data_IF_713310686010
#
_entry.id   IF_713310686010
#
_cell.length_a   1.000
_cell.length_b   1.000
_cell.length_c   1.000
_cell.angle_alpha   90.00
_cell.angle_beta   90.00
_cell.angle_gamma   90.00
#
_symmetry.space_group_name_H-M   'P 1'
#
loop_
_entity.id
_entity.type
_entity.pdbx_description
1 polymer ?
#
# COMPACT_ATOMS: atom_id res chain seq x y z
N UNK A 1 15.05 6.52 15.13
CA UNK A 1 14.69 4.99 14.80
C UNK A 1 15.97 4.04 14.64
N UNK A 2 16.46 3.74 15.38
CA UNK A 2 17.66 2.74 15.11
C UNK A 2 17.04 1.27 14.99
N UNK A 3 15.32 1.27 14.56
CA UNK A 3 14.62 -0.40 14.63
C UNK A 3 15.07 -0.82 13.33
N UNK A 4 15.76 -2.13 13.11
CA UNK A 4 16.00 -2.51 11.62
C UNK A 4 14.27 -3.34 11.52
N UNK A 5 13.79 -2.94 9.92
CA UNK A 5 12.62 -3.65 9.72
C UNK A 5 12.52 -4.88 9.93
N UNK A 6 11.10 -5.67 9.91
CA UNK A 6 11.13 -6.75 10.40
C UNK A 6 11.38 -7.76 8.75
N UNK A 7 11.77 -8.75 9.39
CA UNK A 7 11.68 -10.12 8.65
C UNK A 7 10.32 -10.16 8.15
N UNK A 8 9.88 -11.03 7.05
CA UNK A 8 8.95 -11.40 6.53
C UNK A 8 8.07 -12.59 7.06
N UNK A 9 8.93 -13.10 7.77
CA UNK A 9 8.44 -14.32 8.89
C UNK A 9 8.12 -13.73 10.17
N UNK A 10 8.51 -12.60 10.84
CA UNK A 10 7.69 -12.29 11.81
C UNK A 10 6.38 -11.56 11.33
N UNK A 11 6.18 -10.44 10.29
CA UNK A 11 5.22 -9.97 9.83
C UNK A 11 4.40 -10.99 9.50
N UNK A 12 4.27 -12.15 8.90
CA UNK A 12 3.36 -13.27 9.06
C UNK A 12 2.74 -14.01 10.08
N UNK A 13 3.69 -14.29 11.34
CA UNK A 13 3.69 -14.65 12.84
C UNK A 13 2.91 -13.52 12.94
N UNK A 14 3.22 -12.17 13.37
CA UNK A 14 1.74 -11.39 13.35
C UNK A 14 0.40 -10.98 12.92
N UNK A 15 0.89 -11.54 11.67
CA UNK A 15 -0.77 -11.48 10.59
C UNK A 15 -1.20 -12.83 11.38
N UNK A 16 -0.96 -13.52 11.35
CA UNK A 16 -1.85 -15.00 12.22
C UNK A 16 -2.66 -14.89 13.39
N UNK A 17 -1.71 -14.52 14.23
CA UNK A 17 -2.36 -13.93 15.35
C UNK A 17 -3.06 -12.62 15.33
N UNK A 18 -3.23 -11.60 14.53
CA UNK A 18 -3.63 -10.56 14.45
C UNK A 18 -3.88 -9.76 13.06
N UNK A 19 -5.14 -10.62 12.04
CA UNK A 19 -4.76 -10.53 10.79
C UNK A 19 -5.89 -9.00 10.33
N UNK A 20 -6.49 -8.50 11.54
CA UNK A 20 -7.14 -7.23 11.70
C UNK A 20 -6.30 -5.50 11.86
N UNK A 21 -6.55 -4.96 11.35
CA UNK A 21 -5.77 -3.49 11.72
C UNK A 21 -4.78 -3.22 11.35
N UNK A 22 -4.19 -3.54 9.47
CA UNK A 22 -2.84 -3.65 9.35
C UNK A 22 -3.28 -2.46 7.76
N UNK A 23 -2.16 -1.53 8.02
CA UNK A 23 -2.25 -0.93 6.45
C UNK A 23 -1.34 -0.11 6.03
N UNK A 24 -1.37 0.70 5.41
CA UNK A 24 -0.40 1.08 4.08
C UNK A 24 -0.48 2.40 4.54
N UNK A 25 0.48 2.91 5.49
CA UNK A 25 0.07 4.39 5.72
C UNK A 25 0.45 5.30 4.78
N UNK A 26 0.08 6.61 4.18
CA UNK A 26 0.87 7.28 3.77
C UNK A 26 0.78 8.26 4.70
N UNK A 27 1.77 8.91 5.00
CA UNK A 27 2.01 9.78 6.33
C UNK A 27 3.15 11.06 5.56
N UNK A 28 1.97 12.45 5.77
CA UNK A 28 2.28 13.80 5.74
C UNK A 28 3.65 13.82 6.66
N UNK A 29 5.08 14.19 6.73
CA UNK A 29 5.96 14.11 7.53
C UNK A 29 6.01 15.35 8.77
N UNK A 30 4.61 15.89 8.53
CA UNK A 30 3.92 17.20 9.80
C UNK A 30 4.06 15.73 10.93
N UNK A 31 3.05 15.34 10.37
CA UNK A 31 2.35 13.99 11.43
C UNK A 31 3.22 12.64 12.05
N UNK A 32 4.51 12.81 11.64
CA UNK A 32 5.40 11.49 11.66
C UNK A 32 5.43 11.27 13.45
N UNK A 33 5.93 12.48 13.75
CA UNK A 33 6.36 12.37 15.31
C UNK A 33 4.83 11.78 16.48
N UNK A 34 3.71 12.27 16.29
CA UNK A 34 2.32 11.94 16.53
C UNK A 34 2.55 10.16 16.35
N UNK A 35 2.91 10.34 14.86
CA UNK A 35 2.48 8.18 14.48
C UNK A 35 3.50 7.47 15.33
N UNK A 36 4.63 7.77 15.62
CA UNK A 36 5.78 7.71 15.67
C UNK A 36 5.99 7.11 17.08
N UNK A 37 5.21 8.29 17.83
CA UNK A 37 5.57 7.61 19.48
C UNK A 37 3.86 7.16 20.11
N UNK A 38 3.27 6.66 18.70
CA UNK A 38 1.90 6.01 19.10
C UNK A 38 2.12 4.72 19.72
N UNK A 39 2.35 4.13 20.71
CA UNK A 39 2.73 2.92 21.67
C UNK A 39 2.01 1.94 20.74
N UNK A 40 0.72 1.62 20.48
CA UNK A 40 0.12 1.18 20.16
C UNK A 40 0.11 0.96 18.24
N UNK A 41 1.00 1.40 17.93
CA UNK A 41 0.98 1.20 16.32
C UNK A 41 3.16 0.72 16.13
N UNK A 42 2.58 -0.66 15.73
CA UNK A 42 3.72 -1.21 15.23
C UNK A 42 4.19 -0.52 13.74
N UNK A 43 5.40 -0.52 13.34
CA UNK A 43 6.10 -0.34 12.47
C UNK A 43 7.15 -1.25 11.69
N UNK A 44 6.59 -2.24 10.26
CA UNK A 44 7.55 -2.95 9.68
C UNK A 44 8.20 -2.44 9.15
N UNK A 45 7.89 -1.86 8.27
CA UNK A 45 8.94 -1.06 7.29
C UNK A 45 8.59 0.38 7.03
N UNK A 46 9.55 1.35 5.87
CA UNK A 46 9.31 2.64 6.11
C UNK A 46 9.89 3.04 5.09
N UNK A 47 9.38 4.23 4.44
CA UNK A 47 10.68 5.31 3.16
C UNK A 47 9.82 6.55 3.41
N UNK A 48 10.61 6.88 2.22
CA UNK A 48 10.52 8.60 2.03
C UNK A 48 9.96 8.28 0.39
N UNK A 49 9.38 9.11 0.26
CA UNK A 49 8.40 9.27 -1.13
C UNK A 49 8.33 11.12 -1.59
N UNK A 50 8.86 11.71 -2.71
CA UNK A 50 8.82 12.83 -3.16
C UNK A 50 8.43 12.17 -4.88
N UNK A 51 7.96 13.93 -5.42
CA UNK A 51 8.18 13.38 -7.21
C UNK A 51 9.13 14.64 -6.99
N UNK A 52 9.99 14.36 -8.12
CA UNK A 52 11.13 15.05 -8.74
C UNK A 52 10.32 15.75 -9.69
N UNK A 53 10.47 16.55 -10.42
CA UNK A 53 9.72 17.57 -11.48
C UNK A 53 11.20 17.79 -12.90
N UNK A 54 11.25 18.01 -13.73
CA UNK A 54 12.37 17.93 -15.13
C UNK A 54 13.11 18.91 -14.64
N UNK A 55 13.24 20.14 -13.36
CA UNK A 55 14.07 21.17 -13.04
C UNK A 55 14.82 20.53 -11.86
N UNK A 56 14.42 19.39 -11.64
CA UNK A 56 15.12 18.36 -10.13
C UNK A 56 14.80 19.19 -9.11
N UNK A 57 13.79 19.74 -8.78
CA UNK A 57 12.81 20.91 -7.82
C UNK A 57 11.97 19.13 -7.35
N UNK A 58 11.68 18.98 -6.52
CA UNK A 58 11.03 17.96 -4.98
C UNK A 58 9.49 18.93 -4.46
N UNK A 59 8.87 17.76 -4.99
CA UNK A 59 7.36 17.95 -4.22
C UNK A 59 6.72 16.70 -3.64
N UNK A 60 5.29 16.98 -3.27
CA UNK A 60 4.81 15.88 -2.44
C UNK A 60 5.29 15.05 -2.27
N UNK A 61 6.41 15.39 -0.45
CA UNK A 61 6.92 14.56 -0.06
C UNK A 61 5.72 14.43 1.48
N UNK A 62 6.13 12.99 1.10
CA UNK A 62 5.07 11.75 2.12
C UNK A 62 6.06 10.62 2.78
N UNK A 63 6.00 10.02 3.56
CA UNK A 63 6.31 8.45 4.34
C UNK A 63 5.31 7.27 3.43
N UNK A 64 5.82 6.31 2.89
CA UNK A 64 5.24 5.43 3.45
C UNK A 64 5.77 4.09 4.02
N UNK A 65 4.46 3.33 4.77
CA UNK A 65 4.92 2.89 5.91
C UNK A 65 3.90 1.26 5.92
N UNK A 66 4.31 0.47 5.80
CA UNK A 66 3.64 -1.14 6.79
C UNK A 66 3.61 -1.04 8.49
N UNK A 67 2.09 -0.82 8.50
CA UNK A 67 1.74 -0.54 9.83
C UNK A 67 0.50 -1.61 10.30
N UNK A 68 0.67 -2.15 11.73
CA UNK A 68 -0.09 -2.33 12.32
C UNK A 68 -0.97 -2.10 14.21
N UNK A 69 -1.86 -1.60 13.96
CA UNK A 69 -2.48 -1.22 15.01
C UNK A 69 -2.25 -2.61 16.47
N UNK A 70 -2.04 -2.21 17.16
CA UNK A 70 -1.57 -3.51 18.63
C UNK A 70 -2.69 -3.64 19.52
N UNK A 71 -2.58 -4.64 20.39
CA UNK A 71 -3.22 -4.85 21.67
C UNK A 71 -4.85 -3.87 21.86
N UNK A 72 -5.44 -5.06 20.47
CA UNK A 72 -7.07 -4.28 20.28
C UNK A 72 -7.34 -2.61 20.18
N UNK A 73 -6.03 -1.92 19.39
CA UNK A 73 -6.50 -0.46 19.44
C UNK A 73 -6.71 -0.62 17.85
N UNK A 74 -7.67 -0.08 17.82
CA UNK A 74 -8.33 -0.08 16.21
C UNK A 74 -8.03 1.73 15.40
N UNK A 75 -7.84 1.57 14.52
CA UNK A 75 -7.57 3.11 13.36
C UNK A 75 -8.83 3.84 13.91
N UNK A 76 -9.54 3.18 14.26
CA UNK A 76 -11.11 4.29 14.92
C UNK A 76 -10.93 4.77 16.30
N UNK A 77 -10.26 4.01 17.16
CA UNK A 77 -9.97 4.15 18.17
C UNK A 77 -9.26 5.60 18.26
N UNK A 78 -8.01 5.10 17.70
CA UNK A 78 -6.84 6.26 17.77
C UNK A 78 -7.30 7.35 16.89
N UNK A 79 -8.31 7.44 15.90
CA UNK A 79 -9.02 8.80 15.12
C UNK A 79 -9.92 9.66 16.45
N UNK A 80 -10.56 8.47 17.61
CA UNK A 80 -11.30 9.12 18.46
C UNK A 80 -10.71 9.59 19.70
N UNK A 81 -8.94 9.14 19.87
CA UNK A 81 -8.37 9.76 20.50
C UNK A 81 -7.93 11.23 20.43
N UNK A 82 -7.67 11.38 18.88
CA UNK A 82 -6.44 12.47 18.43
C UNK A 82 -8.17 13.47 18.19
N UNK A 83 -9.39 13.11 18.01
CA UNK A 83 -10.35 14.22 18.39
C UNK A 83 -10.70 14.80 19.72
N UNK A 84 -10.29 13.71 20.66
CA UNK A 84 -10.76 14.14 21.67
C UNK A 84 -9.56 15.20 22.79
N UNK A 85 -8.20 15.00 22.22
CA UNK A 85 -6.99 16.03 22.33
C UNK A 85 -7.23 17.23 21.45
N UNK A 86 -8.09 17.34 20.23
CA UNK A 86 -7.96 18.89 19.54
C UNK A 86 -7.30 18.26 18.71
N UNK A 87 -6.64 17.08 18.37
CA UNK A 87 -5.24 17.10 17.43
C UNK A 87 -5.84 16.70 16.35
N UNK A 88 -5.44 16.68 15.34
CA UNK A 88 -5.89 16.40 13.33
C UNK A 88 -4.54 16.05 12.70
N UNK A 89 -4.88 14.96 12.37
CA UNK A 89 -3.98 14.72 11.08
C UNK A 89 -3.80 15.63 9.88
N UNK A 90 -2.89 15.66 9.07
CA UNK A 90 -2.59 16.08 8.15
C UNK A 90 -3.95 15.85 7.14
N UNK A 91 -4.27 16.39 5.95
CA UNK A 91 -5.42 15.89 4.67
C UNK A 91 -4.75 14.82 4.32
N UNK A 92 -3.57 15.26 3.63
CA UNK A 92 -2.72 13.73 2.99
C UNK A 92 -2.26 13.02 3.39
N UNK A 93 -2.63 12.78 5.11
CA UNK A 93 -2.19 11.22 6.29
C UNK A 93 -3.45 10.66 5.77
N UNK A 94 -2.93 9.18 5.12
CA UNK A 94 -4.00 8.24 5.00
C UNK A 94 -3.74 6.81 5.32
N UNK A 95 -4.41 6.33 5.94
CA UNK A 95 -4.64 5.04 6.38
C UNK A 95 -5.76 3.78 5.14
N UNK A 96 -4.37 3.15 4.00
CA UNK A 96 -5.18 2.30 3.26
C UNK A 96 -5.37 0.86 3.88
N UNK A 97 -6.18 0.12 4.48
CA UNK A 97 -6.60 -1.36 5.00
C UNK A 97 -6.02 -1.82 3.93
N UNK A 98 -5.40 -3.19 4.83
CA UNK A 98 -4.32 -4.23 4.25
C UNK A 98 -5.58 -5.18 4.87
N UNK A 99 -6.25 -6.20 3.68
CA UNK A 99 -6.84 -7.53 4.48
C UNK A 99 -6.54 -8.69 4.08
N UNK A 100 -5.23 -8.69 3.06
CA UNK A 100 -4.48 -10.13 3.20
C UNK A 100 -3.14 -9.93 3.60
N UNK A 101 -2.11 -10.77 3.45
CA UNK A 101 -1.17 -10.99 3.72
C UNK A 101 -0.41 -10.55 2.14
N UNK A 102 -0.86 -11.32 1.64
CA UNK A 102 -0.71 -10.85 0.21
C UNK A 102 -0.83 -9.45 -0.14
N UNK A 103 -1.04 -8.74 0.36
CA UNK A 103 -1.33 -7.46 0.57
C UNK A 103 -0.47 -6.72 0.89
N UNK A 104 0.16 -7.04 2.36
CA UNK A 104 1.26 -6.65 3.59
C UNK A 104 2.05 -7.03 2.14
N UNK A 105 2.43 -7.97 1.84
CA UNK A 105 3.56 -8.24 0.86
C UNK A 105 4.10 -6.91 -0.28
N UNK A 106 2.36 -7.23 -0.87
CA UNK A 106 2.72 -5.79 -1.89
C UNK A 106 3.60 -4.39 -1.48
N UNK A 107 3.05 -4.10 0.01
CA UNK A 107 3.59 -3.05 0.86
C UNK A 107 4.92 -2.95 0.71
N UNK A 108 5.58 -3.76 1.21
CA UNK A 108 6.74 -4.31 1.41
C UNK A 108 7.81 -4.06 0.25
N UNK A 109 7.70 -5.03 -0.64
CA UNK A 109 7.49 -4.39 -2.23
C UNK A 109 7.41 -3.06 -3.08
N UNK A 110 6.65 -2.45 -2.25
CA UNK A 110 6.44 -1.32 -2.85
C UNK A 110 7.45 -0.52 -2.04
N UNK A 111 7.49 -0.31 -0.84
CA UNK A 111 8.77 0.37 0.18
C UNK A 111 10.57 -0.01 -0.41
N UNK A 112 10.35 -1.54 -1.30
CA UNK A 112 11.97 -1.56 -1.73
C UNK A 112 12.34 -1.11 -3.05
N UNK A 113 11.26 -1.01 -3.77
CA UNK A 113 11.19 -0.54 -4.96
C UNK A 113 11.53 0.84 -4.78
N UNK A 114 12.39 1.62 -6.24
CA UNK A 114 13.00 3.19 -6.15
C UNK A 114 11.69 4.22 -6.80
N UNK A 115 10.80 3.25 -7.36
CA UNK A 115 10.06 3.81 -8.07
C UNK A 115 8.69 3.49 -7.36
N UNK A 116 7.90 5.05 -7.28
CA UNK A 116 6.43 4.79 -6.45
C UNK A 116 5.22 4.36 -7.66
N UNK A 117 4.30 4.86 -7.23
CA UNK A 117 3.17 4.32 -8.40
C UNK A 117 3.36 5.56 -9.65
N UNK A 118 3.25 4.88 -10.62
CA UNK A 118 2.99 5.62 -11.97
C UNK A 118 1.77 6.59 -11.83
N UNK A 119 1.53 7.78 -11.99
CA UNK A 119 0.46 8.55 -12.29
C UNK A 119 -0.24 7.52 -13.55
N UNK A 120 -1.43 7.50 -13.66
CA UNK A 120 -2.33 7.18 -14.67
C UNK A 120 -3.19 8.55 -15.37
N UNK A 121 -2.81 9.52 -14.73
CA UNK A 121 -3.46 10.50 -15.81
C UNK A 121 -2.21 11.42 -16.30
N UNK A 122 -2.65 12.30 -16.75
CA UNK A 122 -1.57 13.21 -17.50
C UNK A 122 -1.93 14.41 -16.38
N UNK A 123 -0.96 15.29 -16.06
CA UNK A 123 -0.81 16.18 -15.30
C UNK A 123 -1.29 17.80 -16.36
N UNK A 124 -1.65 18.67 -15.00
CA UNK A 124 -2.46 19.95 -16.22
C UNK A 124 -1.72 20.37 -17.27
N UNK A 125 -0.79 20.29 -17.61
CA UNK A 125 0.29 20.62 -18.93
C UNK A 125 0.12 19.45 -19.98
N UNK A 126 -0.52 18.22 -19.59
CA UNK A 126 -1.64 17.13 -20.80
C UNK A 126 0.13 16.23 -20.64
N UNK A 127 1.19 16.23 -19.62
CA UNK A 127 2.16 15.54 -19.79
C UNK A 127 2.01 14.05 -19.03
N UNK A 128 2.68 13.12 -19.17
CA UNK A 128 2.53 11.97 -18.05
C UNK A 128 3.66 11.96 -17.26
N UNK A 129 2.86 12.32 -15.90
CA UNK A 129 3.67 12.80 -14.66
C UNK A 129 4.96 11.54 -14.58
N UNK A 130 6.20 11.76 -13.80
CA UNK A 130 7.05 10.73 -13.42
C UNK A 130 6.51 10.23 -12.07
N UNK A 131 6.89 9.13 -12.21
CA UNK A 131 6.59 8.10 -11.29
C UNK A 131 7.50 9.05 -9.83
N UNK A 132 6.76 8.87 -8.60
CA UNK A 132 7.48 9.27 -7.61
C UNK A 132 8.94 8.49 -7.19
N UNK A 133 10.03 9.11 -6.51
CA UNK A 133 11.28 8.70 -6.25
C UNK A 133 11.00 8.03 -4.25
N UNK A 134 11.47 6.97 -4.25
CA UNK A 134 11.47 6.35 -3.50
C UNK A 134 13.12 6.48 -2.65
N UNK A 135 12.93 6.66 -1.44
CA UNK A 135 14.51 7.27 -0.77
C UNK A 135 14.38 7.03 0.79
N UNK A 136 15.72 6.91 1.47
CA UNK A 136 15.84 6.67 2.75
C UNK A 136 14.73 5.20 3.52
N UNK A 137 14.85 3.93 2.67
CA UNK A 137 13.97 3.19 2.53
C UNK A 137 14.47 1.86 3.22
N UNK A 138 13.69 1.77 4.82
CA UNK A 138 14.07 0.88 5.73
C UNK A 138 13.82 -0.37 5.37
N UNK A 139 14.90 -1.41 5.13
CA UNK A 139 14.10 -3.16 4.34
C UNK A 139 14.89 -3.79 5.51
N UNK A 140 14.23 -5.05 5.42
CA UNK A 140 14.62 -6.00 5.89
C UNK A 140 16.09 -6.45 5.22
N UNK A 141 16.20 -6.96 4.21
CA UNK A 141 17.42 -7.03 3.07
C UNK A 141 17.75 -6.05 2.23
N UNK A 142 18.69 -5.40 2.31
CA UNK A 142 19.58 -4.05 1.54
C UNK A 142 19.52 -4.68 -0.27
N UNK A 143 19.72 -5.93 -0.59
CA UNK A 143 20.03 -6.53 -1.98
C UNK A 143 18.43 -6.43 -2.33
N UNK A 144 17.37 -6.46 -1.52
CA UNK A 144 16.27 -6.18 -2.26
C UNK A 144 15.79 -4.93 -2.39
N UNK A 145 17.00 -3.72 -2.68
CA UNK A 145 16.60 -2.26 -3.29
C UNK A 145 16.84 -2.60 -4.45
N UNK A 146 15.91 -1.91 -5.23
CA UNK A 146 16.21 -2.11 -6.25
C UNK A 146 15.03 -0.90 -7.45
N UNK A 147 15.20 -0.69 -8.75
CA UNK A 147 14.22 0.47 -9.57
C UNK A 147 13.05 -0.42 -10.18
N UNK A 148 12.33 -0.12 -10.63
CA UNK A 148 11.34 -0.47 -11.42
C UNK A 148 11.20 -1.51 -12.51
N UNK A 149 11.23 -2.68 -12.53
CA UNK A 149 11.86 -3.51 -13.75
C UNK A 149 11.16 -5.34 -13.27
N UNK A 150 12.16 -6.14 -13.87
CA UNK A 150 11.67 -7.58 -13.64
C UNK A 150 11.97 -8.19 -12.17
N UNK A 151 12.87 -6.99 -11.35
CA UNK A 151 13.67 -7.51 -9.83
C UNK A 151 12.33 -7.00 -9.36
N UNK A 152 11.36 -6.39 -9.67
CA UNK A 152 9.60 -6.11 -8.43
C UNK A 152 9.19 -7.52 -8.26
N UNK A 153 9.60 -8.45 -9.47
CA UNK A 153 8.77 -9.86 -9.54
C UNK A 153 9.41 -10.83 -8.60
N UNK A 154 10.97 -10.55 -8.59
CA UNK A 154 11.98 -11.48 -7.86
C UNK A 154 11.65 -11.13 -6.26
N UNK A 155 12.17 -9.63 -6.06
CA UNK A 155 11.68 -9.82 -4.91
C UNK A 155 10.34 -9.82 -3.94
N UNK A 156 9.77 -9.89 -4.85
CA UNK A 156 8.18 -10.20 -4.29
C UNK A 156 8.03 -11.48 -3.85
N UNK A 157 8.32 -11.86 -5.02
CA UNK A 157 8.41 -13.95 -4.55
C UNK A 157 9.19 -14.12 -3.58
N UNK A 158 10.23 -13.56 -3.11
CA UNK A 158 11.11 -13.63 -1.86
C UNK A 158 10.36 -13.14 -0.86
N UNK A 159 10.20 -12.44 -0.65
CA UNK A 159 9.44 -11.77 0.27
C UNK A 159 7.89 -12.89 0.59
N UNK A 160 7.15 -13.02 0.04
CA UNK A 160 6.28 -14.30 -0.28
C UNK A 160 6.53 -15.38 0.48
N UNK A 161 7.67 -16.26 -0.29
CA UNK A 161 8.37 -17.58 -0.01
C UNK A 161 8.86 -17.24 1.44
N UNK A 162 9.70 -16.30 1.70
CA UNK A 162 9.93 -16.01 3.41
C UNK A 162 9.13 -15.82 4.28
N UNK A 163 7.54 -15.08 4.29
CA UNK A 163 6.32 -14.92 4.96
C UNK A 163 5.97 -16.39 5.11
N UNK A 164 5.86 -17.21 4.05
CA UNK A 164 5.03 -18.70 4.17
C UNK A 164 5.14 -19.67 4.95
N UNK A 165 6.98 -19.55 5.07
CA UNK A 165 7.50 -20.55 6.34
C UNK A 165 6.92 -20.42 7.49
N UNK A 166 6.51 -19.44 7.65
CA UNK A 166 6.16 -19.70 9.19
C UNK A 166 4.54 -19.08 9.08
N UNK A 167 3.49 -19.44 8.54
CA UNK A 167 2.19 -19.40 8.58
C UNK A 167 2.08 -21.04 8.65
N UNK A 168 1.38 -21.20 9.61
CA UNK A 168 0.72 -22.52 9.90
C UNK A 168 -0.02 -23.56 9.41
N UNK A 169 -0.98 -23.14 8.41
CA UNK A 169 -1.93 -23.61 7.44
C UNK A 169 -2.09 -22.93 6.24
N UNK A 170 -0.82 -23.51 5.50
CA UNK A 170 -0.42 -22.83 4.41
C UNK A 170 -1.41 -23.48 3.21
N UNK A 171 -1.82 -24.45 3.37
CA UNK A 171 -3.20 -25.02 2.43
C UNK A 171 -4.08 -24.02 2.29
N UNK A 172 -4.36 -23.51 3.35
CA UNK A 172 -5.65 -22.44 3.32
C UNK A 172 -5.66 -21.26 2.71
N UNK A 173 -4.07 -20.79 1.90
CA UNK A 173 -3.83 -20.08 1.26
C UNK A 173 -3.56 -20.59 -0.40
N UNK A 174 -3.88 -19.31 -0.89
CA UNK A 174 -3.67 -19.84 -2.82
C UNK A 174 -2.55 -20.48 -3.11
N UNK A 175 -1.33 -19.73 -2.25
CA UNK A 175 -0.20 -20.54 -2.96
C UNK A 175 1.15 -19.92 -1.92
N UNK A 176 1.55 -20.45 -1.39
CA UNK A 176 3.24 -19.68 -0.95
C UNK A 176 3.95 -18.33 -1.89
N UNK A 177 3.25 -18.08 -2.60
CA UNK A 177 3.35 -17.18 -3.86
C UNK A 177 2.57 -15.67 -3.71
N UNK A 178 1.57 -16.18 -3.66
CA UNK A 178 -0.02 -15.70 -3.59
C UNK A 178 -0.71 -15.82 -1.97
N UNK A 179 -0.59 -15.69 -1.09
CA UNK A 179 -1.53 -15.24 0.24
C UNK A 179 -2.53 -14.81 0.90
N UNK A 180 -3.20 -15.35 -0.43
CA UNK A 180 -4.76 -14.62 -0.27
C UNK A 180 -5.14 -16.22 0.53
N UNK A 181 -5.90 -15.71 1.92
CA UNK A 181 -6.86 -17.31 2.73
C UNK A 181 -8.13 -17.33 1.96
N UNK A 182 -7.78 -18.75 1.36
CA UNK A 182 -9.06 -18.83 0.45
C UNK A 182 -10.10 -18.88 1.04
N UNK A 183 -10.63 -18.64 1.72
CA UNK A 183 -11.82 -18.88 2.90
C UNK A 183 -11.97 -17.24 3.50
N UNK A 184 -11.21 -17.01 3.36
CA UNK A 184 -11.46 -15.50 4.38
C UNK A 184 -11.38 -13.92 3.70
N UNK A 185 -10.10 -14.18 2.91
CA UNK A 185 -9.53 -13.56 1.82
C UNK A 185 -10.64 -12.68 0.53
N UNK A 186 -10.97 -11.26 0.89
CA UNK A 186 -12.30 -11.02 -0.23
C UNK A 186 -11.36 -9.47 -0.31
N UNK A 187 -10.23 -9.79 -0.96
CA UNK A 187 -9.77 -8.49 -1.94
C UNK A 187 -10.25 -8.59 -3.48
N UNK A 188 -9.76 -7.21 -4.12
CA UNK A 188 -9.50 -7.25 -5.75
C UNK A 188 -8.87 -8.24 -6.55
N UNK A 189 -8.37 -9.12 -5.65
CA UNK A 189 -7.37 -9.93 -6.45
C UNK A 189 -7.73 -11.44 -6.11
N UNK A 190 -8.42 -11.72 -5.30
CA UNK A 190 -9.00 -13.37 -5.01
C UNK A 190 -9.98 -13.54 -6.12
N UNK A 191 -10.92 -14.98 -6.74
CA UNK A 191 -11.24 -15.03 -7.59
C UNK A 191 -12.56 -14.60 -7.77
N UNK A 192 -13.19 -14.19 -6.34
CA UNK A 192 -14.67 -13.15 -6.68
C UNK A 192 -14.29 -11.95 -6.56
N UNK A 193 -13.16 -11.58 -6.37
CA UNK A 193 -12.58 -10.16 -6.36
C UNK A 193 -12.22 -9.89 -8.14
N UNK A 194 -11.92 -10.99 -8.64
CA UNK A 194 -11.55 -10.61 -9.97
C UNK A 194 -13.16 -10.76 -10.49
N UNK A 195 -13.78 -11.67 -10.36
CA UNK A 195 -15.09 -11.57 -10.74
C UNK A 195 -15.48 -10.36 -11.23
N UNK A 196 -15.92 -9.61 -9.90
CA UNK A 196 -16.78 -8.26 -9.64
C UNK A 196 -15.74 -7.46 -10.23
N UNK A 197 -14.54 -7.42 -10.28
CA UNK A 197 -13.66 -6.16 -11.24
C UNK A 197 -14.10 -6.02 -12.90
N UNK A 198 -14.26 -7.65 -13.13
CA UNK A 198 -14.02 -8.05 -14.79
C UNK A 198 -15.89 -7.80 -15.12
N UNK A 199 -16.83 -7.48 -13.74
CA UNK A 199 -17.90 -7.33 -14.13
C UNK A 199 -18.53 -5.65 -14.05
N UNK A 200 -17.45 -5.19 -13.21
CA UNK A 200 -17.51 -3.59 -13.19
C UNK A 200 -17.14 -2.91 -14.46
N UNK A 201 -16.38 -3.85 -14.63
CA UNK A 201 -15.51 -3.55 -16.16
C UNK A 201 -16.50 -3.61 -17.49
N UNK A 202 -17.08 -4.68 -16.96
CA UNK A 202 -18.05 -4.45 -18.50
C UNK A 202 -18.89 -3.80 -18.34
N UNK A 203 -19.29 -3.59 -17.48
CA UNK A 203 -20.93 -2.44 -17.09
C UNK A 203 -20.37 -1.00 -17.69
N UNK A 204 -19.28 -0.99 -17.16
CA UNK A 204 -18.44 0.41 -17.58
C UNK A 204 -18.17 0.50 -19.42
N UNK A 205 -18.08 -0.54 -19.98
CA UNK A 205 -17.67 -0.57 -21.34
C UNK A 205 -18.81 -0.33 -22.03
N UNK A 206 -20.06 -0.74 -21.03
CA UNK A 206 -21.50 -1.12 -21.51
C UNK A 206 -22.15 0.44 -21.72
N UNK A 207 -21.80 1.03 -20.80
CA UNK A 207 -21.88 2.65 -20.31
C UNK A 207 -21.43 3.35 -21.30
N UNK A 208 -20.61 3.33 -21.99
CA UNK A 208 -19.92 4.02 -22.92
C UNK A 208 -20.02 3.61 -24.35
N UNK A 209 -21.08 2.89 -24.40
CA UNK A 209 -21.72 2.95 -26.14
C UNK A 209 -23.19 3.75 -25.61
N UNK A 210 -24.06 4.03 -24.88
CA UNK A 210 -25.11 4.84 -24.29
C UNK A 210 -24.62 6.29 -24.66
N UNK A 211 -26.09 6.87 -25.59
CA UNK A 211 -25.90 8.52 -25.64
C UNK A 211 -25.19 8.83 -24.79
N UNK A 212 -25.49 9.38 -23.35
CA UNK A 212 -24.98 9.58 -22.17
C UNK A 212 -23.72 9.48 -21.82
N UNK A 213 -23.18 8.31 -21.70
CA UNK A 213 -22.21 7.78 -21.79
C UNK A 213 -20.76 8.17 -23.07
N UNK A 214 -21.48 8.67 -24.14
CA UNK A 214 -20.31 9.22 -25.32
C UNK A 214 -20.30 10.36 -24.99
N UNK A 215 -21.73 11.18 -24.46
CA UNK A 215 -21.43 13.07 -24.14
C UNK A 215 -20.41 13.13 -22.98
N UNK A 216 -20.81 12.02 -22.10
CA UNK A 216 -19.74 12.03 -20.54
C UNK A 216 -18.16 11.97 -21.59
N UNK A 217 -18.33 10.96 -22.20
CA UNK A 217 -16.79 10.79 -22.57
C UNK A 217 -16.07 11.89 -23.70
N UNK A 218 -16.94 12.27 -24.20
CA UNK A 218 -16.59 13.45 -25.30
C UNK A 218 -15.99 15.13 -24.38
N UNK A 219 -16.98 15.04 -22.85
CA UNK A 219 -16.86 16.45 -22.28
C UNK A 219 -15.39 16.48 -21.80
N UNK A 220 -14.92 15.05 -21.32
CA UNK A 220 -13.52 14.49 -20.87
C UNK A 220 -12.59 15.29 -22.00
N UNK A 221 -12.42 15.43 -23.29
CA UNK A 221 -11.48 15.29 -24.15
C UNK A 221 -11.68 16.62 -24.44
N UNK A 222 -12.44 17.20 -23.96
CA UNK A 222 -12.69 18.74 -24.23
C UNK A 222 -12.35 19.36 -23.43
N UNK A 223 -11.77 19.14 -22.53
CA UNK A 223 -10.95 19.86 -20.74
C UNK A 223 -9.33 19.10 -21.14
#
# INVERSE_FOLDING_TARGET
>A
MKSKALSPQKIAQDYEELSKEWYHLILNEKDFNLLACAPNIKWYSICRCHLIADDGSTAHEHLHALIHFTNGFTMLAYKKKLQRTGTRLHSKTTFKKRICLNHAVGVLRYITCADGQKPLRRDGDGLRGRPHSHYDRRVFKQDWLHSRGKQCCLVRTEISKLASECVKDLENYTSEHELHDKSTCRCDRDAEGIKRREEANEKRRQFYKIERGIEIRNNYKEK
#
